data_IF_575064011020
#
_entry.id   IF_575064011020
#
_cell.length_a   1.000
_cell.length_b   1.000
_cell.length_c   1.000
_cell.angle_alpha   90.00
_cell.angle_beta   90.00
_cell.angle_gamma   90.00
#
_symmetry.space_group_name_H-M   'P 1'
#
loop_
_entity.id
_entity.type
_entity.pdbx_description
1 polymer ?
#
# COMPACT_ATOMS: atom_id res chain seq x y z
N UNK A 1 15.25 68.12 -43.03
CA UNK A 1 14.18 67.53 -43.08
C UNK A 1 14.16 66.20 -43.52
N UNK A 2 14.62 65.95 -44.12
CA UNK A 2 15.05 63.94 -44.95
C UNK A 2 15.48 63.35 -43.62
N UNK A 3 16.85 63.80 -42.92
CA UNK A 3 17.49 63.50 -41.81
C UNK A 3 16.31 62.60 -40.74
N UNK A 4 15.42 63.64 -40.50
CA UNK A 4 14.89 63.58 -39.20
C UNK A 4 13.36 62.12 -39.49
N UNK A 5 13.26 62.16 -40.67
CA UNK A 5 12.22 61.58 -41.42
C UNK A 5 12.72 60.07 -41.32
N UNK A 6 14.19 60.08 -41.79
CA UNK A 6 14.63 58.35 -41.53
C UNK A 6 14.78 58.21 -40.49
N UNK A 7 15.84 58.83 -39.48
CA UNK A 7 15.50 58.58 -38.55
C UNK A 7 14.28 58.12 -37.41
N UNK A 8 13.11 58.40 -37.16
CA UNK A 8 11.93 58.68 -36.88
C UNK A 8 11.19 57.06 -37.72
N UNK A 9 11.18 57.03 -38.69
CA UNK A 9 10.83 55.53 -39.48
C UNK A 9 11.82 54.15 -39.08
N UNK A 10 13.35 54.47 -38.60
CA UNK A 10 13.73 53.56 -38.04
C UNK A 10 13.77 53.15 -36.92
N UNK A 11 13.15 54.14 -36.08
CA UNK A 11 12.76 54.22 -34.83
C UNK A 11 11.63 53.38 -34.62
N UNK A 12 10.46 53.85 -35.39
CA UNK A 12 9.04 52.97 -35.21
C UNK A 12 9.51 51.56 -35.73
N UNK A 13 10.28 51.49 -36.86
CA UNK A 13 10.75 49.43 -37.09
C UNK A 13 11.69 49.03 -35.91
N UNK A 14 12.19 49.63 -35.19
CA UNK A 14 12.69 49.17 -34.40
C UNK A 14 11.93 48.49 -33.58
N UNK A 15 11.46 49.32 -32.78
CA UNK A 15 9.80 49.36 -32.17
C UNK A 15 9.05 48.31 -32.75
N UNK A 16 8.70 48.32 -33.81
CA UNK A 16 7.48 47.18 -34.03
C UNK A 16 8.19 45.91 -34.15
N UNK A 17 9.94 46.17 -34.19
CA UNK A 17 10.75 44.50 -34.33
C UNK A 17 10.55 43.99 -32.60
N UNK A 18 10.62 45.04 -31.92
CA UNK A 18 10.77 44.70 -30.33
C UNK A 18 9.45 44.13 -29.62
N UNK A 19 8.62 45.08 -29.94
CA UNK A 19 7.22 44.70 -29.88
C UNK A 19 6.67 43.02 -30.14
N UNK A 20 6.88 42.81 -31.38
CA UNK A 20 6.97 41.14 -32.05
C UNK A 20 7.64 40.70 -31.39
N UNK A 21 9.26 40.67 -31.05
CA UNK A 21 9.65 39.65 -30.12
C UNK A 21 9.00 39.14 -28.34
N UNK A 22 8.58 40.77 -28.16
CA UNK A 22 8.14 40.05 -26.77
C UNK A 22 6.78 39.30 -26.45
N UNK A 23 5.77 39.40 -28.01
CA UNK A 23 5.14 38.59 -28.07
C UNK A 23 5.59 37.14 -28.42
N UNK A 24 6.57 37.15 -29.07
CA UNK A 24 6.62 35.50 -29.51
C UNK A 24 6.95 34.90 -28.36
N UNK A 25 8.35 35.59 -27.18
CA UNK A 25 8.34 35.70 -26.04
C UNK A 25 7.56 34.76 -24.72
N UNK A 26 6.29 35.72 -24.79
CA UNK A 26 4.97 35.17 -23.74
C UNK A 26 4.32 34.35 -24.58
N UNK A 27 4.24 34.22 -25.55
CA UNK A 27 3.69 32.91 -26.36
C UNK A 27 4.58 31.61 -25.75
N UNK A 28 5.54 31.60 -26.25
CA UNK A 28 6.35 30.44 -25.72
C UNK A 28 6.74 30.16 -23.95
N UNK A 29 6.28 30.98 -23.10
CA UNK A 29 6.27 30.76 -21.78
C UNK A 29 5.10 30.49 -21.69
N UNK A 30 3.57 30.61 -22.68
CA UNK A 30 2.31 30.14 -21.90
C UNK A 30 1.96 28.69 -22.54
N UNK A 31 2.97 28.21 -23.95
CA UNK A 31 2.72 26.78 -24.21
C UNK A 31 3.68 25.97 -23.35
N UNK A 32 4.74 26.21 -22.46
CA UNK A 32 5.33 25.62 -22.00
C UNK A 32 4.71 25.67 -20.36
N UNK A 33 4.41 26.77 -19.82
CA UNK A 33 3.24 26.52 -18.26
C UNK A 33 1.88 25.38 -18.60
N UNK A 34 1.64 25.47 -20.01
CA UNK A 34 0.31 24.33 -20.05
C UNK A 34 0.89 22.90 -20.62
N UNK A 35 2.05 22.57 -21.19
CA UNK A 35 2.85 21.83 -21.26
C UNK A 35 3.55 21.10 -19.78
N UNK A 36 3.74 21.97 -18.84
CA UNK A 36 3.81 21.23 -17.68
C UNK A 36 2.63 21.44 -16.56
N UNK A 37 1.76 22.15 -16.46
CA UNK A 37 0.70 21.74 -15.92
C UNK A 37 0.01 20.31 -16.38
N UNK A 38 0.03 20.28 -17.42
CA UNK A 38 -0.55 19.06 -18.55
C UNK A 38 0.12 17.80 -17.84
N UNK A 39 1.54 17.42 -17.64
CA UNK A 39 2.41 16.44 -17.10
C UNK A 39 1.97 16.61 -15.92
N UNK A 40 2.05 17.41 -14.91
CA UNK A 40 1.62 17.57 -13.78
C UNK A 40 0.75 16.61 -13.25
N UNK A 41 -0.79 16.81 -14.15
CA UNK A 41 -2.09 16.66 -13.94
C UNK A 41 -2.14 15.26 -14.31
N UNK A 42 -1.36 14.78 -15.09
CA UNK A 42 -1.09 13.27 -15.55
C UNK A 42 -0.53 12.63 -14.09
N UNK A 43 0.41 13.31 -14.42
CA UNK A 43 0.98 12.57 -12.91
C UNK A 43 0.25 12.17 -11.93
N UNK A 44 -0.35 13.01 -11.15
CA UNK A 44 -1.42 13.01 -10.41
C UNK A 44 -2.40 12.04 -10.34
N UNK A 45 -3.30 12.01 -11.60
CA UNK A 45 -4.23 11.36 -12.01
C UNK A 45 -3.66 9.58 -11.94
N UNK A 46 -2.44 9.59 -12.14
CA UNK A 46 -2.17 8.11 -12.18
C UNK A 46 -1.46 7.73 -10.77
N UNK A 47 -1.29 8.18 -10.22
CA UNK A 47 -0.68 7.98 -8.54
C UNK A 47 -1.61 7.78 -8.21
N UNK A 48 -3.10 8.83 -7.77
CA UNK A 48 -4.61 8.66 -7.02
C UNK A 48 -5.31 6.60 -7.82
N UNK A 49 -4.81 7.26 -9.00
CA UNK A 49 -5.58 5.83 -10.15
C UNK A 49 -5.01 4.35 -9.36
N UNK A 50 -3.34 5.02 -9.07
CA UNK A 50 -2.33 3.58 -8.72
C UNK A 50 -3.37 3.20 -7.27
N UNK A 51 -2.80 4.03 -6.54
CA UNK A 51 -3.58 4.00 -4.76
C UNK A 51 -4.77 3.57 -4.55
N UNK A 52 -5.82 3.86 -5.29
CA UNK A 52 -7.27 3.81 -5.97
C UNK A 52 -6.98 1.97 -5.77
N UNK A 53 -6.48 1.21 -7.04
CA UNK A 53 -6.24 0.46 -7.63
C UNK A 53 -5.69 -0.90 -6.35
N UNK A 54 -4.67 -0.54 -5.55
CA UNK A 54 -3.99 -0.96 -4.83
C UNK A 54 -4.78 -1.39 -3.86
N UNK A 55 -5.88 -0.27 -3.39
CA UNK A 55 -6.78 0.10 -1.98
C UNK A 55 -8.26 -1.35 -2.84
N UNK A 56 -8.58 -1.12 -3.89
CA UNK A 56 -9.76 -2.15 -4.58
C UNK A 56 -9.37 -3.36 -4.67
N UNK A 57 -7.67 -3.49 -4.93
CA UNK A 57 -6.76 -5.19 -4.85
C UNK A 57 -6.80 -5.67 -3.29
N UNK A 58 -7.26 -4.92 -2.34
CA UNK A 58 -6.66 -5.17 -0.78
C UNK A 58 -7.83 -6.23 -0.29
N UNK A 59 -9.46 -4.78 -0.91
CA UNK A 59 -10.89 -5.12 -0.39
C UNK A 59 -10.92 -6.34 -1.05
N UNK A 60 -10.57 -6.85 -2.51
CA UNK A 60 -10.89 -8.24 -3.21
C UNK A 60 -10.54 -9.62 -2.38
N UNK A 61 -9.93 -9.48 -1.10
CA UNK A 61 -8.98 -10.44 -0.53
C UNK A 61 -9.69 -10.95 0.69
N UNK A 62 -11.06 -10.30 1.16
CA UNK A 62 -11.71 -10.69 2.16
C UNK A 62 -12.52 -11.87 2.09
N UNK A 63 -12.94 -12.69 2.43
CA UNK A 63 -13.87 -13.64 2.12
C UNK A 63 -15.00 -13.54 3.42
N UNK A 64 -15.99 -14.23 3.48
CA UNK A 64 -16.91 -13.90 4.31
C UNK A 64 -17.70 -12.87 4.45
N UNK A 65 -18.30 -12.97 6.10
CA UNK A 65 -18.88 -11.98 6.80
C UNK A 65 -18.93 -10.84 7.85
N UNK A 66 -17.18 -11.81 8.75
CA UNK A 66 -16.63 -10.85 9.25
C UNK A 66 -16.10 -9.57 8.65
N UNK A 67 -15.40 -8.85 9.54
CA UNK A 67 -14.92 -7.48 9.22
C UNK A 67 -13.23 -7.85 8.23
N UNK A 68 -13.76 -7.10 7.41
CA UNK A 68 -12.53 -6.65 6.45
C UNK A 68 -12.09 -5.46 7.12
N UNK A 69 -10.26 -5.03 7.69
CA UNK A 69 -9.58 -4.50 8.14
C UNK A 69 -8.71 -4.13 7.68
N UNK A 70 -8.62 -2.71 6.98
CA UNK A 70 -6.95 -2.49 6.43
C UNK A 70 -6.84 -0.91 7.64
N UNK A 71 -5.27 -1.59 7.68
CA UNK A 71 -4.83 -0.39 8.99
C UNK A 71 -3.34 -0.65 8.61
N UNK A 72 -2.47 0.20 9.31
CA UNK A 72 -0.73 0.07 9.55
C UNK A 72 -0.96 -0.72 10.69
N UNK A 73 0.67 -1.36 10.59
CA UNK A 73 1.33 -2.08 11.23
C UNK A 73 2.24 -0.86 12.09
N UNK A 74 1.66 -1.36 13.77
CA UNK A 74 2.25 -0.31 14.65
C UNK A 74 2.93 -1.18 15.86
N UNK A 75 3.18 -2.44 15.65
CA UNK A 75 4.01 -3.70 16.28
C UNK A 75 4.41 -5.00 15.89
N UNK A 76 4.83 -5.36 15.71
CA UNK A 76 5.21 -6.80 15.72
C UNK A 76 5.14 -7.75 17.28
N UNK A 77 4.13 -8.46 17.61
CA UNK A 77 4.52 -8.43 19.15
C UNK A 77 5.38 -10.00 19.19
N UNK A 78 4.87 -10.66 18.56
CA UNK A 78 5.34 -12.39 18.52
C UNK A 78 5.81 -12.50 16.71
N UNK A 79 5.76 -14.25 16.30
CA UNK A 79 5.72 -14.48 15.04
C UNK A 79 4.30 -14.68 14.34
N UNK A 80 3.22 -14.80 15.13
CA UNK A 80 2.08 -15.10 14.50
C UNK A 80 0.58 -13.88 15.48
N UNK A 81 1.68 -12.86 15.99
CA UNK A 81 0.62 -11.85 16.67
C UNK A 81 1.17 -10.37 16.77
N UNK A 82 0.39 -9.32 15.32
CA UNK A 82 1.19 -8.10 15.22
C UNK A 82 -0.06 -7.09 16.03
N UNK A 83 0.47 -5.87 15.93
CA UNK A 83 -0.77 -5.01 16.27
C UNK A 83 -0.90 -4.00 14.89
N UNK A 84 -2.37 -3.60 14.47
CA UNK A 84 -2.73 -3.09 13.81
C UNK A 84 -3.45 -1.58 13.66
N UNK A 85 -3.28 -0.53 13.41
CA UNK A 85 -3.35 0.73 14.25
C UNK A 85 -3.94 0.92 15.83
N UNK A 86 -2.86 -0.19 16.20
CA UNK A 86 -3.25 -0.46 18.59
C UNK A 86 -3.89 -1.74 18.38
N UNK A 87 -4.37 -2.01 17.61
CA UNK A 87 -5.52 -3.61 17.79
C UNK A 87 -4.68 -5.07 17.37
N UNK A 88 -4.50 -5.42 18.81
CA UNK A 88 -3.59 -7.06 18.67
C UNK A 88 -4.82 -7.79 17.33
N UNK A 89 -3.89 -8.22 16.51
CA UNK A 89 -4.67 -9.24 15.36
C UNK A 89 -3.45 -10.77 15.99
N UNK A 90 -4.19 -11.82 15.96
CA UNK A 90 -3.65 -12.97 16.13
C UNK A 90 -3.87 -13.89 14.56
N UNK A 91 -2.96 -14.14 13.87
CA UNK A 91 -2.94 -15.14 12.90
C UNK A 91 -4.20 -16.50 12.98
N UNK A 92 -5.10 -16.30 12.13
CA UNK A 92 -5.78 -17.43 11.94
C UNK A 92 -5.11 -18.73 11.56
N UNK A 93 -5.18 -19.69 11.96
CA UNK A 93 -4.66 -21.46 12.04
C UNK A 93 -3.10 -21.60 11.83
N UNK A 94 -2.09 -20.57 11.93
CA UNK A 94 -1.18 -20.37 12.17
C UNK A 94 -0.62 -19.56 13.46
N UNK A 95 0.57 -20.82 14.28
CA UNK A 95 0.92 -20.28 15.74
C UNK A 95 2.12 -20.06 15.12
N UNK A 96 2.98 -19.56 15.53
CA UNK A 96 4.71 -19.50 16.44
C UNK A 96 4.97 -20.23 17.53
N UNK A 97 6.08 -20.32 17.58
CA UNK A 97 6.86 -20.29 19.01
C UNK A 97 6.89 -18.95 20.09
N UNK A 98 6.50 -19.42 21.05
CA UNK A 98 6.95 -18.20 22.18
C UNK A 98 7.83 -17.26 22.20
N UNK A 99 8.26 -16.16 22.54
CA UNK A 99 9.59 -15.42 22.18
C UNK A 99 10.64 -15.67 23.09
N UNK A 100 9.70 -16.82 24.45
CA UNK A 100 11.06 -17.62 25.16
C UNK A 100 11.44 -18.76 25.15
N UNK A 101 10.57 -18.79 23.93
CA UNK A 101 10.94 -20.49 23.36
C UNK A 101 11.71 -20.61 22.07
N UNK A 102 12.45 -21.63 21.90
CA UNK A 102 13.49 -21.51 20.61
C UNK A 102 12.79 -21.79 19.41
N UNK A 103 12.96 -20.89 18.37
CA UNK A 103 12.42 -20.33 17.44
C UNK A 103 11.28 -18.92 17.63
N UNK A 104 11.29 -18.50 18.54
CA UNK A 104 10.67 -17.18 19.02
C UNK A 104 10.88 -16.56 18.26
N UNK A 105 11.92 -15.61 18.34
CA UNK A 105 12.19 -14.60 18.31
C UNK A 105 12.65 -14.72 16.29
N UNK A 106 13.27 -15.90 16.05
CA UNK A 106 13.61 -15.78 14.56
C UNK A 106 12.01 -15.94 13.87
N UNK A 107 10.66 -16.59 14.06
CA UNK A 107 9.28 -16.23 13.72
C UNK A 107 9.09 -15.20 13.79
N UNK A 108 9.22 -14.40 14.97
CA UNK A 108 9.18 -12.53 14.83
C UNK A 108 10.01 -11.90 13.87
N UNK A 109 11.25 -12.10 14.11
CA UNK A 109 11.70 -11.58 12.73
C UNK A 109 11.56 -11.72 11.20
N UNK A 110 11.51 -12.71 11.03
CA UNK A 110 11.28 -13.77 9.58
C UNK A 110 9.48 -12.59 9.22
N UNK A 111 8.93 -12.36 10.37
CA UNK A 111 7.33 -11.40 10.21
C UNK A 111 8.19 -10.08 9.54
N UNK A 112 8.24 -9.83 11.05
CA UNK A 112 9.36 -8.10 10.74
C UNK A 112 9.86 -7.71 9.13
N UNK A 113 10.65 -8.84 8.59
CA UNK A 113 11.45 -9.20 7.29
C UNK A 113 10.39 -8.86 6.25
N UNK A 114 8.91 -9.56 5.87
CA UNK A 114 8.49 -9.67 5.29
C UNK A 114 6.86 -8.44 5.15
N UNK A 115 7.30 -8.28 6.34
CA UNK A 115 5.98 -7.41 6.72
C UNK A 115 6.30 -5.98 8.07
N UNK A 116 6.89 -5.19 7.55
CA UNK A 116 8.07 -4.02 8.48
C UNK A 116 6.85 -3.84 9.35
N UNK A 117 6.92 -2.96 10.91
CA UNK A 117 6.27 -1.72 11.13
C UNK A 117 6.12 -0.53 10.46
N UNK A 118 4.66 0.00 10.08
CA UNK A 118 4.76 0.89 9.12
C UNK A 118 4.05 0.16 7.84
N UNK A 119 4.39 -0.84 7.67
CA UNK A 119 3.31 -1.55 6.60
C UNK A 119 2.11 -1.33 6.68
N UNK A 120 1.35 -1.12 5.41
CA UNK A 120 -0.32 -1.27 5.20
C UNK A 120 -0.31 -2.89 5.35
N UNK A 121 -1.62 -2.78 5.68
CA UNK A 121 -2.31 -4.50 5.75
C UNK A 121 -3.57 -4.45 5.65
N UNK A 122 -3.84 -5.62 4.83
CA UNK A 122 -5.59 -6.10 5.31
C UNK A 122 -5.65 -7.33 6.11
N UNK A 123 -6.70 -7.42 6.98
CA UNK A 123 -7.05 -8.46 7.69
C UNK A 123 -8.24 -8.89 7.16
N UNK A 124 -8.39 -9.87 7.00
CA UNK A 124 -9.82 -11.25 6.92
C UNK A 124 -9.99 -11.38 7.66
N UNK A 125 -11.39 -11.03 9.06
CA UNK A 125 -11.88 -11.54 10.21
C UNK A 125 -12.45 -12.72 10.15
N UNK A 126 -11.62 -14.03 10.72
CA UNK A 126 -12.18 -15.23 10.84
C UNK A 126 -13.67 -15.48 11.01
N UNK A 127 -14.78 -16.03 10.22
CA UNK A 127 -15.76 -15.29 10.43
C UNK A 127 -16.12 -16.61 11.75
N UNK A 128 -15.70 -17.41 11.43
CA UNK A 128 -15.39 -19.22 12.85
C UNK A 128 -15.31 -18.44 14.34
N UNK A 129 -14.57 -16.99 14.29
CA UNK A 129 -14.22 -16.62 15.10
C UNK A 129 -14.11 -15.24 15.68
N UNK A 130 -14.48 -15.15 14.84
CA UNK A 130 -15.77 -13.19 15.89
C UNK A 130 -15.37 -12.70 17.05
N UNK A 131 -15.52 -13.53 17.83
CA UNK A 131 -15.36 -13.40 19.05
C UNK A 131 -13.73 -13.36 19.68
N UNK A 132 -13.13 -13.39 18.72
CA UNK A 132 -11.58 -13.28 19.34
C UNK A 132 -10.83 -14.42 20.34
N UNK A 133 -9.51 -13.74 20.45
CA UNK A 133 -9.14 -14.18 21.67
C UNK A 133 -8.61 -12.83 22.80
N UNK A 134 -8.68 -13.73 23.90
CA UNK A 134 -8.04 -12.17 25.18
C UNK A 134 -7.99 -11.28 24.37
N UNK A 135 -8.95 -10.55 23.78
CA UNK A 135 -9.03 -9.42 22.71
C UNK A 135 -8.32 -9.06 21.79
N UNK A 136 -7.87 -10.10 21.17
CA UNK A 136 -7.10 -9.85 19.82
C UNK A 136 -8.61 -10.36 18.53
N UNK A 137 -8.25 -9.99 17.94
CA UNK A 137 -8.85 -10.18 16.35
C UNK A 137 -8.50 -10.98 15.43
N UNK A 138 -8.58 -12.46 15.20
CA UNK A 138 -8.19 -13.62 14.78
C UNK A 138 -8.61 -13.10 13.36
N UNK A 139 -7.45 -13.47 12.06
CA UNK A 139 -7.42 -13.59 10.87
C UNK A 139 -6.51 -13.65 10.39
N UNK A 140 -6.83 -13.51 8.41
CA UNK A 140 -5.54 -14.10 7.79
C UNK A 140 -5.40 -12.39 7.68
N UNK A 141 -4.14 -12.52 7.53
CA UNK A 141 -3.22 -11.05 7.60
C UNK A 141 -2.87 -11.10 6.05
N UNK A 142 -3.00 -10.01 4.88
CA UNK A 142 -2.23 -9.80 3.73
C UNK A 142 -1.37 -8.90 4.03
N UNK A 143 0.00 -8.89 3.44
CA UNK A 143 0.77 -7.51 3.33
C UNK A 143 1.68 -7.65 2.55
N UNK A 144 1.91 -7.05 1.44
CA UNK A 144 2.84 -6.65 0.72
C UNK A 144 2.56 -7.71 -0.33
N UNK A 145 1.19 -7.74 -0.84
CA UNK A 145 0.83 -8.96 -1.71
C UNK A 145 1.21 -10.43 -1.14
N UNK A 146 1.30 -10.85 0.16
CA UNK A 146 1.85 -12.12 1.03
C UNK A 146 0.27 -12.13 1.63
N UNK A 147 0.19 -13.45 1.86
CA UNK A 147 -0.77 -13.95 3.35
C UNK A 147 0.65 -14.27 4.06
N UNK A 148 0.58 -13.88 5.49
CA UNK A 148 1.47 -13.89 6.44
C UNK A 148 1.27 -15.23 7.38
N UNK A 149 -0.03 -15.44 7.27
CA UNK A 149 -0.13 -17.02 7.80
C UNK A 149 0.35 -18.37 6.97
N UNK A 150 -0.13 -18.15 5.73
CA UNK A 150 0.92 -18.85 5.04
C UNK A 150 2.08 -19.00 4.78
N UNK A 151 2.70 -17.72 4.70
CA UNK A 151 4.26 -17.75 4.65
C UNK A 151 4.46 -17.93 6.04
N UNK A 152 4.40 -17.73 7.10
CA UNK A 152 4.87 -17.94 8.69
C UNK A 152 4.97 -19.93 8.80
N UNK A 153 3.85 -20.52 8.14
CA UNK A 153 4.23 -22.15 8.11
C UNK A 153 4.66 -22.37 6.99
N UNK A 154 5.08 -22.17 5.63
CA UNK A 154 5.39 -22.04 5.16
C UNK A 154 6.93 -22.18 4.91
N UNK A 155 7.64 -21.20 5.38
CA UNK A 155 9.03 -20.91 6.10
C UNK A 155 9.67 -21.97 6.69
N UNK A 156 8.21 -22.48 7.97
CA UNK A 156 8.96 -23.22 8.79
C UNK A 156 9.31 -22.53 10.22
N UNK A 157 8.91 -21.12 10.21
CA UNK A 157 9.10 -20.35 11.43
C UNK A 157 7.69 -20.73 12.06
N UNK A 158 7.02 -21.16 11.73
CA UNK A 158 5.73 -21.56 12.62
C UNK A 158 4.92 -22.66 11.91
N UNK A 159 4.00 -22.95 12.69
CA UNK A 159 2.95 -24.53 12.09
C UNK A 159 1.35 -24.08 11.90
N UNK A 160 0.35 -24.93 11.54
CA UNK A 160 -0.48 -25.38 11.69
C UNK A 160 -1.47 -25.22 12.91
N UNK A 161 -2.42 -24.34 13.55
CA UNK A 161 -2.84 -24.52 14.64
C UNK A 161 -4.25 -25.45 14.11
N UNK A 162 -3.64 -27.11 14.03
CA UNK A 162 -5.08 -27.82 13.40
C UNK A 162 -5.96 -27.92 13.92
N UNK A 163 -6.19 -27.37 15.40
CA UNK A 163 -7.29 -27.42 16.31
C UNK A 163 -8.49 -26.67 16.02
N UNK A 164 -7.97 -25.72 15.23
CA UNK A 164 -8.98 -25.01 14.41
C UNK A 164 -9.29 -24.81 13.36
N UNK A 165 -8.74 -26.40 12.67
CA UNK A 165 -9.56 -26.14 10.98
C UNK A 165 -10.81 -26.38 10.80
N UNK A 166 -11.66 -26.98 12.10
CA UNK A 166 -13.18 -27.14 12.03
C UNK A 166 -13.73 -25.90 12.09
N UNK A 167 -13.28 -24.99 12.67
CA UNK A 167 -13.78 -23.29 13.08
C UNK A 167 -13.62 -22.47 11.75
N UNK A 168 -12.74 -22.11 11.52
CA UNK A 168 -11.84 -21.20 10.55
C UNK A 168 -12.50 -21.13 9.03
N UNK A 169 -13.09 -20.41 8.67
CA UNK A 169 -13.36 -20.30 7.63
C UNK A 169 -12.48 -20.74 6.24
N UNK A 170 -10.93 -20.20 7.02
CA UNK A 170 -9.72 -20.46 5.69
C UNK A 170 -9.30 -22.13 5.46
N UNK A 171 -10.17 -22.92 6.68
CA UNK A 171 -9.82 -23.80 6.45
C UNK A 171 -9.58 -24.84 5.16
N UNK A 172 -10.82 -24.40 4.71
CA UNK A 172 -10.94 -24.83 2.97
C UNK A 172 -9.71 -24.25 2.01
N UNK A 173 -9.30 -23.07 2.32
CA UNK A 173 -7.88 -22.61 1.56
C UNK A 173 -6.94 -23.71 1.02
N UNK A 174 -6.31 -23.07 0.07
CA UNK A 174 -5.83 -24.39 -0.69
C UNK A 174 -4.30 -24.50 0.45
N UNK A 175 -3.88 -23.09 0.57
CA UNK A 175 -2.20 -23.21 2.03
C UNK A 175 -2.72 -23.59 3.62
N UNK A 176 -4.32 -23.72 3.40
CA UNK A 176 -4.35 -24.56 4.99
C UNK A 176 -4.29 -26.03 4.68
N UNK A 177 -5.02 -26.29 3.48
CA UNK A 177 -5.24 -27.63 2.91
C UNK A 177 -3.91 -27.82 2.68
N UNK A 178 -3.08 -27.86 2.17
CA UNK A 178 -1.30 -27.96 1.98
C UNK A 178 -1.01 -27.78 3.29
N UNK A 179 -1.12 -27.72 4.05
CA UNK A 179 -0.48 -27.67 5.62
C UNK A 179 -1.49 -28.77 6.56
N UNK A 180 -2.27 -28.97 6.38
CA UNK A 180 -2.86 -29.77 6.90
C UNK A 180 -4.13 -29.91 8.09
N UNK A 181 -4.94 -28.97 7.41
CA UNK A 181 -6.03 -29.09 7.39
C UNK A 181 -7.02 -29.72 6.40
#
# INVERSE_FOLDING_TARGET
>A
MAIIVIVVICAVAVLGVLMGLQQIVTYQAQIALEDYATKHQAQESDFITTEIQSHKSLIQNCSGNAKCITGIVTQIIDGDTIKVNGQSIRFALASAPELNDSGGIESKDFIDSICPVGSTVLIDEDDGQTEGSYGRIIGVVYCNGKNLNEELIKSGNGYLASEFCSKSEFSNDIWAQNSGC
#
